data_IF_593933089045
#
_entry.id   IF_593933089045
#
_cell.length_a   1.000
_cell.length_b   1.000
_cell.length_c   1.000
_cell.angle_alpha   90.00
_cell.angle_beta   90.00
_cell.angle_gamma   90.00
#
_symmetry.space_group_name_H-M   'P 1'
#
loop_
_entity.id
_entity.type
_entity.pdbx_description
1 polymer ?
#
# COMPACT_ATOMS: atom_id res chain seq x y z
N UNK A 1 9.55 -36.67 -26.45
CA UNK A 1 10.53 -35.99 -25.32
C UNK A 1 10.16 -35.00 -25.82
N UNK A 2 10.20 -34.00 -25.11
CA UNK A 2 9.28 -32.29 -24.86
C UNK A 2 8.17 -32.92 -24.06
N UNK A 3 8.48 -32.53 -22.75
CA UNK A 3 6.84 -32.26 -22.13
C UNK A 3 6.62 -31.03 -21.57
N UNK A 4 5.17 -30.88 -21.55
CA UNK A 4 4.53 -29.17 -20.93
C UNK A 4 4.37 -29.44 -19.77
N UNK A 5 5.35 -27.89 -19.74
CA UNK A 5 5.17 -27.05 -17.90
C UNK A 5 3.83 -26.17 -18.14
N UNK A 6 2.71 -26.57 -17.95
CA UNK A 6 1.24 -25.71 -17.49
C UNK A 6 1.47 -25.21 -16.36
N UNK A 7 1.43 -23.81 -16.86
CA UNK A 7 1.40 -22.73 -15.53
C UNK A 7 0.36 -23.12 -14.25
N UNK A 8 0.99 -23.41 -13.50
CA UNK A 8 0.23 -23.64 -11.74
C UNK A 8 -0.31 -22.46 -10.95
N UNK A 9 -1.58 -22.06 -11.50
CA UNK A 9 -2.13 -21.44 -10.51
C UNK A 9 -2.34 -22.07 -9.27
N UNK A 10 -2.20 -21.11 -7.72
CA UNK A 10 -2.19 -22.23 -6.38
C UNK A 10 -3.78 -22.16 -6.38
N UNK A 11 -4.14 -23.16 -6.11
CA UNK A 11 -5.83 -23.61 -5.86
C UNK A 11 -5.96 -23.06 -4.19
N UNK A 12 -7.17 -22.33 -4.02
CA UNK A 12 -7.45 -21.81 -2.82
C UNK A 12 -7.96 -23.59 -1.78
N UNK A 13 -7.43 -23.24 -0.29
CA UNK A 13 -7.59 -24.41 0.35
C UNK A 13 -8.98 -24.28 0.70
N UNK A 14 -9.78 -25.17 0.26
CA UNK A 14 -11.18 -25.49 0.98
C UNK A 14 -10.86 -25.92 2.52
N UNK A 15 -11.79 -25.24 3.28
CA UNK A 15 -12.25 -25.85 4.54
C UNK A 15 -13.27 -26.88 4.73
N UNK A 16 -12.44 -27.98 5.23
CA UNK A 16 -13.16 -29.28 4.88
C UNK A 16 -14.16 -29.28 6.43
N UNK A 17 -15.15 -29.75 6.23
CA UNK A 17 -15.98 -30.32 7.75
C UNK A 17 -15.97 -31.36 8.13
N UNK A 18 -15.83 -31.54 9.43
CA UNK A 18 -15.42 -32.78 10.21
C UNK A 18 -15.07 -32.88 11.62
N UNK A 19 -15.45 -33.44 12.79
CA UNK A 19 -16.78 -33.68 13.12
C UNK A 19 -16.50 -34.48 14.21
N UNK A 20 -16.56 -35.16 15.29
CA UNK A 20 -17.01 -35.61 16.43
C UNK A 20 -16.35 -36.03 17.08
N UNK A 21 -16.92 -36.33 18.74
CA UNK A 21 -16.27 -37.04 19.50
C UNK A 21 -15.37 -35.78 20.86
N UNK A 22 -15.38 -35.78 21.91
CA UNK A 22 -15.81 -36.58 22.97
C UNK A 22 -15.18 -37.33 23.67
N UNK A 23 -15.03 -36.71 25.17
CA UNK A 23 -14.03 -37.27 26.06
C UNK A 23 -13.93 -36.71 27.55
N UNK A 24 -14.18 -36.93 28.69
CA UNK A 24 -14.42 -36.29 29.62
C UNK A 24 -13.31 -36.82 30.74
N UNK A 25 -12.88 -36.03 32.35
CA UNK A 25 -11.76 -36.47 32.68
C UNK A 25 -11.25 -34.97 33.38
N UNK A 26 -10.44 -34.96 33.97
CA UNK A 26 -11.11 -35.76 35.89
C UNK A 26 -10.15 -35.04 37.06
N UNK A 27 -10.23 -34.12 37.46
CA UNK A 27 -9.22 -33.78 38.97
C UNK A 27 -7.74 -33.83 38.88
N UNK A 28 -7.18 -32.89 39.73
CA UNK A 28 -7.18 -32.75 41.32
C UNK A 28 -6.11 -32.32 42.17
N UNK A 29 -6.37 -30.98 43.18
CA UNK A 29 -5.11 -30.98 43.95
C UNK A 29 -4.24 -29.84 43.56
N UNK A 30 -3.60 -28.58 44.63
CA UNK A 30 -3.73 -28.63 45.99
C UNK A 30 -3.11 -28.17 46.81
N UNK A 31 -2.96 -27.09 47.69
CA UNK A 31 -2.31 -26.38 48.53
C UNK A 31 -0.91 -25.39 48.18
N UNK A 32 -0.53 -24.35 48.45
CA UNK A 32 -0.87 -23.96 50.18
C UNK A 32 0.19 -22.83 50.09
N UNK A 33 0.17 -21.81 50.97
CA UNK A 33 -0.52 -21.17 52.32
C UNK A 33 0.39 -19.91 52.86
N UNK A 34 -0.73 -19.21 53.26
CA UNK A 34 -0.20 -17.79 54.23
C UNK A 34 -0.90 -17.02 53.52
N UNK A 35 -1.65 -15.61 54.29
CA UNK A 35 -1.55 -15.41 55.27
C UNK A 35 -0.96 -13.70 55.79
N UNK A 36 -1.73 -13.33 55.81
CA UNK A 36 -2.90 -13.00 56.70
C UNK A 36 -2.96 -11.81 58.21
N UNK A 37 -3.79 -10.72 58.06
CA UNK A 37 -3.99 -9.92 58.77
C UNK A 37 -4.88 -8.83 58.72
N UNK A 38 -5.55 -8.44 60.25
CA UNK A 38 -6.79 -7.43 59.89
C UNK A 38 -6.71 -5.97 59.82
N UNK A 39 -7.70 -5.59 59.84
CA UNK A 39 -8.41 -3.62 60.18
C UNK A 39 -8.21 -3.00 58.69
N UNK A 40 -9.58 -2.19 58.66
CA UNK A 40 -10.39 -1.97 60.12
C UNK A 40 -10.65 -0.34 59.79
N UNK A 41 -12.02 -0.01 59.47
CA UNK A 41 -12.23 1.49 59.60
C UNK A 41 -13.24 1.89 58.24
N UNK A 42 -13.81 2.08 58.44
CA UNK A 42 -15.51 2.34 57.77
C UNK A 42 -15.13 3.99 57.22
N UNK A 43 -15.64 3.77 55.55
CA UNK A 43 -16.02 4.90 54.69
C UNK A 43 -17.17 4.74 53.92
N UNK A 44 -17.99 5.10 54.14
CA UNK A 44 -19.43 5.75 53.33
C UNK A 44 -19.04 5.86 52.25
N UNK A 45 -19.53 5.15 50.71
CA UNK A 45 -19.31 6.37 49.32
C UNK A 45 -20.34 5.24 48.54
N UNK A 46 -21.00 5.65 48.30
CA UNK A 46 -22.40 5.11 46.86
C UNK A 46 -21.77 4.17 45.82
N UNK A 47 -22.04 3.22 45.55
CA UNK A 47 -21.56 2.61 44.66
C UNK A 47 -21.76 2.91 42.70
N UNK A 48 -21.30 3.91 42.46
CA UNK A 48 -21.57 4.27 41.21
C UNK A 48 -20.68 3.05 40.36
N UNK A 49 -21.56 2.47 39.83
CA UNK A 49 -21.33 1.30 38.95
C UNK A 49 -20.98 2.29 37.34
N UNK A 50 -20.05 2.53 37.40
CA UNK A 50 -20.02 3.13 36.24
C UNK A 50 -19.34 2.23 35.36
N UNK A 51 -20.12 1.44 34.37
CA UNK A 51 -20.28 -0.16 33.44
C UNK A 51 -19.97 1.11 32.58
N UNK A 52 -18.20 0.63 32.10
CA UNK A 52 -18.04 1.25 30.52
C UNK A 52 -18.95 0.66 29.93
N UNK A 53 -19.69 0.89 28.67
CA UNK A 53 -20.28 0.52 27.96
C UNK A 53 -19.12 0.75 26.75
N UNK A 54 -18.57 -0.66 26.38
CA UNK A 54 -17.41 -1.07 25.60
C UNK A 54 -18.58 -0.66 24.26
N UNK A 55 -18.78 0.49 23.27
CA UNK A 55 -19.41 0.34 22.38
C UNK A 55 -18.19 -0.53 21.50
N UNK A 56 -19.54 -1.49 20.96
CA UNK A 56 -18.81 -2.54 20.30
C UNK A 56 -18.15 -1.73 18.51
N UNK A 57 -16.84 -1.78 18.87
CA UNK A 57 -16.33 -1.14 17.52
C UNK A 57 -16.65 -1.77 16.68
N UNK A 58 -17.56 -1.71 15.92
CA UNK A 58 -18.09 -2.49 14.48
C UNK A 58 -16.83 -2.14 13.52
N UNK A 59 -16.05 -4.04 13.87
CA UNK A 59 -15.09 -4.00 12.95
C UNK A 59 -16.04 -4.09 11.88
N UNK A 60 -15.63 -2.78 10.66
CA UNK A 60 -15.87 -2.71 9.78
C UNK A 60 -15.17 -3.30 9.04
N UNK A 61 -15.23 -4.91 8.81
CA UNK A 61 -14.85 -5.80 7.73
C UNK A 61 -15.29 -5.42 6.18
N UNK A 62 -14.17 -3.77 6.05
CA UNK A 62 -13.51 -3.88 4.57
C UNK A 62 -12.97 -4.87 4.03
N UNK A 63 -13.76 -6.34 3.75
CA UNK A 63 -13.67 -6.86 2.35
C UNK A 63 -13.69 -6.28 1.08
N UNK A 64 -12.52 -5.71 0.97
CA UNK A 64 -12.44 -5.42 0.16
C UNK A 64 -12.33 -7.01 -0.87
N UNK A 65 -13.20 -7.20 -1.39
CA UNK A 65 -13.19 -8.46 -2.70
C UNK A 65 -11.19 -8.53 -3.13
N UNK A 66 -11.11 -9.56 -3.01
CA UNK A 66 -9.81 -10.07 -3.26
C UNK A 66 -9.28 -9.97 -4.57
N UNK A 67 -8.97 -9.01 -4.79
CA UNK A 67 -8.95 -8.73 -6.24
C UNK A 67 -7.34 -9.19 -7.04
N UNK A 68 -7.68 -10.28 -7.86
CA UNK A 68 -6.85 -11.37 -8.32
C UNK A 68 -6.21 -10.71 -9.63
N UNK A 69 -4.90 -9.65 -9.54
CA UNK A 69 -4.43 -9.47 -10.18
C UNK A 69 -3.85 -10.21 -10.90
N UNK A 70 -4.07 -10.11 -12.73
CA UNK A 70 -3.29 -11.09 -13.20
C UNK A 70 -2.21 -11.06 -13.46
N UNK A 71 -1.39 -11.76 -13.35
CA UNK A 71 0.40 -12.01 -13.57
C UNK A 71 0.44 -12.86 -15.41
N UNK A 72 0.89 -12.36 -15.67
CA UNK A 72 1.29 -13.11 -17.19
C UNK A 72 3.06 -12.46 -16.98
N UNK A 73 3.70 -14.01 -17.45
CA UNK A 73 5.05 -13.62 -17.15
C UNK A 73 5.80 -12.92 -18.18
N UNK A 74 6.67 -12.06 -18.14
CA UNK A 74 7.23 -11.44 -18.70
C UNK A 74 8.37 -11.67 -20.36
N UNK A 75 7.59 -11.46 -21.10
CA UNK A 75 8.23 -11.64 -22.66
C UNK A 75 9.15 -11.88 -22.81
N UNK A 76 10.42 -12.33 -23.09
CA UNK A 76 11.59 -11.96 -23.71
C UNK A 76 12.24 -10.84 -24.27
N UNK A 77 11.10 -10.58 -25.18
CA UNK A 77 11.50 -9.13 -25.58
C UNK A 77 10.88 -7.84 -25.25
N UNK A 78 10.85 -8.11 -23.46
CA UNK A 78 10.15 -7.00 -22.70
C UNK A 78 11.65 -6.76 -22.21
N UNK A 79 12.58 -5.76 -21.69
CA UNK A 79 13.25 -5.51 -21.10
C UNK A 79 12.93 -5.94 -19.19
N UNK A 80 13.60 -6.78 -18.72
CA UNK A 80 13.49 -7.13 -17.84
C UNK A 80 14.94 -7.62 -16.66
N UNK A 81 14.87 -7.79 -15.29
CA UNK A 81 15.34 -8.36 -14.47
C UNK A 81 15.28 -9.34 -13.73
N UNK A 82 15.74 -10.80 -13.82
CA UNK A 82 15.19 -12.00 -12.68
C UNK A 82 16.36 -12.17 -12.05
N UNK A 83 15.47 -12.23 -10.52
CA UNK A 83 15.91 -12.20 -9.26
C UNK A 83 15.71 -13.58 -9.05
N UNK A 84 16.31 -14.57 -8.36
CA UNK A 84 16.40 -15.50 -7.38
C UNK A 84 15.97 -15.46 -6.24
N UNK A 85 14.98 -15.59 -5.43
CA UNK A 85 13.89 -15.41 -4.68
C UNK A 85 14.81 -16.21 -3.21
N UNK A 86 15.55 -15.81 -2.36
CA UNK A 86 15.90 -15.93 -0.49
C UNK A 86 15.19 -15.44 0.29
N UNK A 87 14.99 -15.85 1.66
CA UNK A 87 14.96 -15.39 2.94
C UNK A 87 15.36 -14.06 3.15
N UNK A 88 16.48 -13.41 2.49
CA UNK A 88 17.85 -12.38 2.05
C UNK A 88 17.17 -11.70 1.18
N UNK A 89 16.19 -11.68 0.04
CA UNK A 89 16.07 -10.88 -1.05
C UNK A 89 15.52 -10.49 -0.89
N UNK A 90 14.39 -10.15 0.10
CA UNK A 90 13.26 -8.71 0.23
C UNK A 90 13.45 -7.99 1.29
N UNK A 91 13.59 -6.51 0.58
CA UNK A 91 13.55 -5.32 1.64
C UNK A 91 12.29 -5.31 2.19
N UNK A 92 11.62 -5.19 3.05
CA UNK A 92 10.47 -4.95 3.41
C UNK A 92 10.07 -2.98 3.78
N UNK A 93 9.22 -2.74 3.19
CA UNK A 93 9.39 -0.94 4.41
C UNK A 93 7.50 -0.62 4.17
N UNK A 94 7.40 -0.16 5.29
CA UNK A 94 6.38 0.15 5.80
C UNK A 94 5.98 1.70 6.68
N UNK A 95 5.20 2.38 6.89
CA UNK A 95 5.19 3.28 7.99
C UNK A 95 5.62 4.95 7.48
N UNK A 96 5.08 5.74 8.11
CA UNK A 96 5.22 7.22 7.73
C UNK A 96 7.08 7.70 7.45
N UNK A 97 7.29 7.42 8.39
CA UNK A 97 8.60 7.23 8.55
C UNK A 97 9.76 7.04 7.49
N UNK A 98 9.19 5.63 7.24
CA UNK A 98 9.93 4.98 5.62
C UNK A 98 10.08 6.05 4.59
N UNK A 99 11.50 6.20 4.13
CA UNK A 99 11.86 7.34 3.18
C UNK A 99 10.90 6.64 1.58
N UNK A 100 10.94 5.40 1.37
CA UNK A 100 9.90 4.75 0.27
C UNK A 100 8.44 4.71 0.32
N UNK A 101 8.08 4.67 1.54
CA UNK A 101 6.29 5.29 1.74
C UNK A 101 6.19 6.59 0.99
N UNK A 102 4.80 6.62 0.43
CA UNK A 102 4.27 8.06 -0.07
C UNK A 102 4.24 8.98 0.80
N UNK A 103 4.18 8.77 2.31
CA UNK A 103 3.48 9.63 3.43
C UNK A 103 4.55 10.01 3.80
N UNK A 104 5.60 9.81 3.48
CA UNK A 104 7.36 10.17 3.81
C UNK A 104 7.76 11.98 3.92
N UNK A 105 7.86 12.70 4.85
CA UNK A 105 8.12 13.79 4.71
C UNK A 105 9.70 14.06 3.78
N UNK A 106 9.15 15.30 3.22
CA UNK A 106 10.44 16.18 2.07
C UNK A 106 9.36 17.26 1.34
N UNK A 107 10.52 18.14 1.37
CA UNK A 107 10.04 19.43 0.50
C UNK A 107 10.43 18.90 -1.26
N UNK A 108 9.78 18.59 -1.97
CA UNK A 108 9.89 18.86 -3.27
C UNK A 108 9.01 19.76 -4.21
N UNK A 109 9.74 20.09 -5.20
CA UNK A 109 8.72 20.81 -6.32
C UNK A 109 8.49 20.10 -7.46
N UNK A 110 7.74 19.71 -7.95
CA UNK A 110 6.29 19.42 -8.99
C UNK A 110 5.96 20.75 -9.95
N UNK A 111 5.97 20.70 -11.35
CA UNK A 111 5.42 21.94 -12.04
C UNK A 111 5.61 23.42 -11.21
N UNK A 112 6.49 23.72 -11.00
CA UNK A 112 6.77 24.99 -9.82
C UNK A 112 6.27 24.71 -8.13
N UNK A 113 5.12 24.06 -8.01
CA UNK A 113 4.64 23.99 -6.95
C UNK A 113 5.29 23.18 -5.72
N UNK A 114 5.14 23.43 -4.91
CA UNK A 114 5.84 23.02 -3.61
C UNK A 114 5.10 21.80 -2.86
N UNK A 115 5.34 20.60 -2.94
CA UNK A 115 4.62 19.70 -1.97
C UNK A 115 5.91 18.22 -0.50
N UNK A 116 5.10 18.57 0.51
CA UNK A 116 5.32 17.75 1.63
C UNK A 116 5.38 16.62 1.41
N UNK A 117 4.80 15.82 0.91
CA UNK A 117 5.05 14.58 0.53
C UNK A 117 4.53 13.80 -0.68
N UNK A 118 4.68 12.48 -1.48
CA UNK A 118 4.23 12.16 -2.13
C UNK A 118 2.54 11.78 -2.25
N UNK A 119 1.85 11.41 -1.30
CA UNK A 119 0.82 11.48 -1.04
C UNK A 119 -0.22 12.38 -0.75
N UNK A 120 0.78 13.89 -0.52
CA UNK A 120 -0.06 15.08 -0.72
C UNK A 120 -0.21 15.66 -2.33
N UNK A 121 0.65 15.61 -3.24
CA UNK A 121 0.41 15.54 -4.44
C UNK A 121 -0.69 14.52 -5.23
N UNK A 122 -0.26 13.09 -4.81
CA UNK A 122 -0.83 12.36 -5.57
C UNK A 122 -2.68 12.60 -4.99
N UNK A 123 -2.63 12.61 -3.66
CA UNK A 123 -4.31 12.94 -3.22
C UNK A 123 -4.93 14.40 -3.94
N UNK A 124 -4.21 15.40 -4.07
CA UNK A 124 -4.34 16.60 -4.35
C UNK A 124 -4.86 16.40 -5.75
N UNK A 125 -3.80 16.09 -6.64
CA UNK A 125 -4.37 15.03 -8.04
C UNK A 125 -5.61 14.38 -8.11
N UNK A 126 -5.65 13.35 -7.39
CA UNK A 126 -6.86 12.58 -7.53
C UNK A 126 -7.99 12.96 -7.26
N UNK A 127 -8.31 14.18 -6.24
CA UNK A 127 -9.67 15.06 -6.12
C UNK A 127 -9.70 15.97 -7.27
N UNK A 128 -8.05 16.54 -8.08
CA UNK A 128 -8.67 17.38 -9.08
C UNK A 128 -9.00 16.85 -9.73
N UNK A 129 -8.76 15.58 -10.44
CA UNK A 129 -9.05 15.04 -12.01
C UNK A 129 -10.19 14.23 -11.81
N UNK A 130 -10.96 13.52 -10.43
CA UNK A 130 -12.10 13.02 -10.09
C UNK A 130 -13.20 13.99 -9.79
N UNK A 131 -12.89 15.26 -9.69
CA UNK A 131 -14.19 15.93 -9.28
C UNK A 131 -14.01 17.15 -9.93
N UNK A 132 -12.74 17.67 -10.43
CA UNK A 132 -12.70 19.24 -10.57
C UNK A 132 -12.09 20.21 -9.94
N UNK A 133 -12.40 19.83 -8.43
CA UNK A 133 -12.22 20.77 -7.49
C UNK A 133 -10.29 20.67 -7.17
N UNK A 134 -10.54 22.16 -7.17
CA UNK A 134 -8.81 21.94 -5.84
C UNK A 134 -9.37 22.65 -4.51
N UNK A 135 -8.63 22.29 -3.91
CA UNK A 135 -8.89 22.76 -2.15
C UNK A 135 -7.26 23.02 -1.58
N UNK A 136 -7.36 24.18 -0.62
CA UNK A 136 -6.50 24.97 -0.28
C UNK A 136 -6.05 24.12 0.91
N UNK A 137 -6.90 23.08 1.05
CA UNK A 137 -6.69 22.12 2.71
C UNK A 137 -5.35 20.99 2.53
N UNK A 138 -5.06 20.75 1.18
CA UNK A 138 -4.08 20.51 0.67
C UNK A 138 -2.74 21.25 0.98
N UNK A 139 -2.63 22.20 1.10
CA UNK A 139 -1.54 23.25 1.01
C UNK A 139 -1.24 23.81 2.21
N UNK A 140 -2.59 24.37 3.03
CA UNK A 140 -2.76 25.29 3.99
C UNK A 140 -1.85 24.72 5.52
N UNK A 141 -1.96 23.46 5.17
CA UNK A 141 -1.06 22.68 6.69
C UNK A 141 -2.09 22.20 7.69
N UNK A 142 -3.08 22.29 7.22
CA UNK A 142 -4.56 21.86 8.40
C UNK A 142 -4.41 20.45 8.57
N UNK A 143 -3.91 19.63 7.75
CA UNK A 143 -3.91 18.54 7.89
C UNK A 143 -2.12 17.59 7.38
N UNK A 144 -2.27 16.43 7.95
CA UNK A 144 -1.03 15.86 7.29
C UNK A 144 -1.57 14.14 7.00
N UNK A 145 -2.81 13.60 7.38
CA UNK A 145 -4.02 12.72 6.67
C UNK A 145 -4.49 13.04 5.25
N UNK A 146 -3.19 12.81 4.27
CA UNK A 146 -4.38 13.63 2.60
C UNK A 146 -4.94 12.65 2.34
N UNK A 147 -4.69 11.29 2.61
CA UNK A 147 -5.75 10.03 2.08
C UNK A 147 -6.92 10.37 3.03
N UNK A 148 -6.82 11.00 4.18
CA UNK A 148 -8.93 11.08 5.04
C UNK A 148 -9.35 12.09 3.99
N UNK A 149 -8.64 13.38 4.12
CA UNK A 149 -8.81 14.61 3.35
C UNK A 149 -9.79 14.08 2.12
N UNK A 150 -9.13 13.48 1.42
CA UNK A 150 -9.29 13.14 -0.33
C UNK A 150 -10.64 12.44 -0.12
N UNK A 151 -10.30 11.28 0.56
CA UNK A 151 -11.59 10.19 1.20
C UNK A 151 -13.08 11.54 1.34
N UNK A 152 -12.91 12.63 2.36
CA UNK A 152 -14.18 13.09 2.21
C UNK A 152 -14.48 13.80 1.18
N UNK A 153 -13.70 14.31 0.34
CA UNK A 153 -13.78 15.18 -1.00
C UNK A 153 -14.31 14.58 -1.81
N UNK A 154 -14.27 13.58 -1.93
CA UNK A 154 -14.54 12.47 -3.07
C UNK A 154 -15.91 12.05 -2.42
N UNK A 155 -16.10 11.59 -1.27
CA UNK A 155 -17.40 11.30 -0.59
C UNK A 155 -18.58 12.35 -0.96
N UNK A 156 -18.27 13.58 -0.71
CA UNK A 156 -19.20 14.83 -1.08
C UNK A 156 -19.24 15.46 -2.70
N UNK A 157 -18.60 14.74 -3.45
CA UNK A 157 -18.58 14.91 -4.45
C UNK A 157 -19.12 13.39 -4.98
N UNK A 158 -20.12 12.57 -4.61
CA UNK A 158 -20.62 11.56 -4.89
C UNK A 158 -19.88 10.77 -5.65
N UNK A 159 -18.49 10.41 -5.86
CA UNK A 159 -17.76 9.77 -6.43
C UNK A 159 -17.45 8.30 -6.34
N UNK A 160 -18.05 7.52 -7.76
CA UNK A 160 -18.07 5.57 -7.29
C UNK A 160 -16.78 5.12 -6.88
N UNK A 161 -16.95 4.08 -6.29
CA UNK A 161 -15.39 3.53 -5.92
C UNK A 161 -15.16 2.65 -7.13
N UNK A 162 -15.87 2.55 -8.19
CA UNK A 162 -15.29 2.07 -9.42
C UNK A 162 -14.44 3.15 -10.08
N UNK A 163 -14.84 4.21 -10.01
CA UNK A 163 -14.19 5.21 -10.96
C UNK A 163 -13.04 5.88 -10.00
N UNK A 164 -12.75 5.55 -8.54
CA UNK A 164 -11.58 5.69 -7.64
C UNK A 164 -10.45 4.66 -7.73
N UNK A 165 -10.95 2.98 -8.49
CA UNK A 165 -10.08 2.53 -8.54
C UNK A 165 -9.62 2.50 -10.23
N UNK A 166 -10.46 2.61 -11.32
CA UNK A 166 -10.15 2.78 -12.17
C UNK A 166 -8.92 3.91 -12.74
N UNK A 167 -9.20 5.13 -11.52
CA UNK A 167 -7.90 6.48 -11.42
C UNK A 167 -6.66 5.49 -10.75
N UNK A 168 -7.34 5.17 -9.66
CA UNK A 168 -5.82 4.31 -8.94
C UNK A 168 -5.17 3.54 -9.80
N UNK A 169 -5.72 3.11 -10.92
CA UNK A 169 -4.67 1.47 -11.63
C UNK A 169 -4.30 2.36 -12.83
N UNK A 170 -5.24 3.23 -13.11
CA UNK A 170 -4.34 4.04 -15.27
C UNK A 170 -3.95 5.57 -14.45
N UNK A 171 -4.62 6.69 -14.46
CA UNK A 171 -4.11 8.13 -14.45
C UNK A 171 -3.27 7.75 -13.16
N UNK A 172 -3.33 7.18 -11.76
CA UNK A 172 -2.87 7.68 -10.36
C UNK A 172 -2.05 7.11 -10.37
N UNK A 173 -1.15 5.85 -11.63
CA UNK A 173 -0.33 5.24 -11.67
C UNK A 173 1.00 6.49 -11.75
N UNK A 174 0.57 6.98 -13.45
CA UNK A 174 1.02 8.39 -13.96
C UNK A 174 1.72 9.35 -12.80
N UNK A 175 0.47 10.17 -11.79
CA UNK A 175 0.33 10.32 -11.14
C UNK A 175 1.66 10.42 -10.13
N UNK A 176 2.08 9.06 -9.77
CA UNK A 176 2.45 8.16 -8.56
C UNK A 176 3.98 7.95 -9.51
N UNK A 177 4.14 7.82 -10.15
CA UNK A 177 5.95 8.05 -11.18
C UNK A 177 6.75 9.22 -11.60
N UNK A 178 5.13 9.99 -11.84
CA UNK A 178 6.11 11.53 -12.02
C UNK A 178 6.51 11.84 -10.04
N UNK A 179 5.66 12.20 -9.30
CA UNK A 179 6.00 12.21 -8.01
C UNK A 179 7.69 11.90 -7.52
N UNK A 180 7.21 10.48 -7.59
CA UNK A 180 8.47 9.72 -7.15
C UNK A 180 9.60 10.02 -8.31
N UNK A 181 9.62 10.08 -9.08
CA UNK A 181 10.84 10.81 -10.19
C UNK A 181 11.49 11.88 -9.86
N UNK A 182 10.30 12.65 -9.31
CA UNK A 182 10.70 14.42 -8.86
C UNK A 182 11.29 14.45 -7.83
N UNK A 183 10.58 13.54 -6.57
CA UNK A 183 11.38 13.32 -5.46
C UNK A 183 12.73 12.56 -5.16
N UNK A 184 12.90 11.82 -6.40
CA UNK A 184 14.08 11.39 -6.23
C UNK A 184 15.55 12.08 -6.82
N UNK A 185 15.03 12.94 -7.89
CA UNK A 185 15.34 14.07 -8.53
C UNK A 185 16.22 15.25 -7.45
N UNK A 186 15.64 15.35 -6.41
CA UNK A 186 15.21 16.41 -5.04
C UNK A 186 16.21 15.83 -4.12
N UNK A 187 15.78 14.67 -3.70
CA UNK A 187 15.88 14.32 -2.46
C UNK A 187 17.36 12.91 -2.73
N UNK A 188 18.70 13.58 -2.07
CA UNK A 188 19.94 12.56 -1.77
C UNK A 188 19.84 11.43 -0.92
N UNK A 189 19.14 11.79 -0.14
CA UNK A 189 18.82 10.59 1.30
C UNK A 189 18.32 9.28 0.46
N UNK A 190 16.96 9.84 -0.37
CA UNK A 190 16.12 8.74 -0.98
C UNK A 190 17.37 8.19 -2.60
N UNK A 191 18.48 8.65 -3.21
CA UNK A 191 19.19 8.16 -3.50
C UNK A 191 19.84 6.84 -3.42
N UNK A 192 20.30 7.47 -2.14
CA UNK A 192 21.32 6.84 -1.36
C UNK A 192 20.50 5.58 -0.78
N UNK A 193 19.50 5.52 -0.22
CA UNK A 193 18.78 4.78 0.17
C UNK A 193 18.15 3.90 -0.67
N UNK A 194 18.21 4.19 -1.72
CA UNK A 194 17.81 3.49 -3.09
C UNK A 194 18.88 2.76 -3.50
N UNK A 195 19.91 3.06 -3.85
CA UNK A 195 21.37 2.33 -3.82
C UNK A 195 21.57 1.68 -2.85
N UNK A 196 21.42 1.97 -1.84
CA UNK A 196 21.64 0.92 -0.78
C UNK A 196 21.25 -0.22 -0.27
N UNK A 197 19.85 -0.53 -1.18
CA UNK A 197 18.87 -1.59 -1.60
C UNK A 197 19.72 -2.90 -1.97
N UNK A 198 20.59 -2.65 -2.82
CA UNK A 198 21.73 -3.55 -3.80
C UNK A 198 20.58 -4.23 -4.41
N UNK A 199 20.45 -5.74 -4.93
CA UNK A 199 19.40 -5.53 -5.94
C UNK A 199 18.51 -6.70 -5.40
N UNK A 200 17.93 -6.19 -3.76
CA UNK A 200 17.20 -6.65 -2.82
C UNK A 200 15.42 -6.43 -4.26
N UNK A 201 14.93 -7.18 -3.99
CA UNK A 201 13.50 -6.92 -4.00
C UNK A 201 12.59 -5.93 -3.42
N UNK A 202 11.92 -5.33 -3.43
CA UNK A 202 11.57 -3.66 -2.57
C UNK A 202 10.13 -4.33 -2.95
N UNK A 203 9.78 -4.26 -1.52
CA UNK A 203 8.30 -4.61 -1.11
C UNK A 203 7.48 -3.62 -0.22
N UNK A 204 6.66 -3.23 -0.52
CA UNK A 204 5.65 -2.43 0.53
C UNK A 204 4.77 -3.04 1.11
N UNK A 205 5.25 -3.20 2.40
CA UNK A 205 4.44 -4.62 3.26
C UNK A 205 3.40 -3.97 3.93
N UNK A 206 1.90 -3.31 3.45
CA UNK A 206 1.43 -2.96 4.03
C UNK A 206 0.04 -3.91 3.90
N UNK A 207 -0.94 -3.85 4.79
CA UNK A 207 -2.09 -4.33 4.53
C UNK A 207 -3.79 -3.81 3.67
N UNK A 208 -3.12 -2.79 4.06
CA UNK A 208 -4.45 -1.84 3.34
C UNK A 208 -3.86 -1.58 1.82
N UNK A 209 -3.26 -1.96 1.51
CA UNK A 209 -2.75 -1.81 -0.42
C UNK A 209 -2.45 -2.53 -1.00
N UNK A 210 -3.11 -3.43 -1.71
CA UNK A 210 -3.09 -4.38 -2.76
C UNK A 210 -2.61 -4.31 -4.07
N UNK A 211 -2.67 -2.98 -4.13
CA UNK A 211 -2.05 -2.56 -5.85
C UNK A 211 -0.48 -2.10 -5.75
N UNK A 212 -0.39 -0.46 -5.21
CA UNK A 212 1.18 -0.11 -4.67
C UNK A 212 1.24 -1.06 -3.78
N UNK A 213 1.22 -1.80 -2.90
CA UNK A 213 1.85 -2.79 -1.95
C UNK A 213 1.24 -4.22 -2.02
N UNK A 214 2.08 -5.40 -0.84
CA UNK A 214 1.77 -6.78 -1.15
C UNK A 214 0.61 -6.89 -0.53
N UNK A 215 -0.50 -6.12 -0.23
CA UNK A 215 -1.86 -6.47 0.58
C UNK A 215 -1.61 -7.15 1.61
N UNK A 216 -0.16 -7.52 2.41
CA UNK A 216 0.34 -7.99 3.85
C UNK A 216 1.33 -7.40 4.72
N UNK A 217 1.60 -7.54 5.68
CA UNK A 217 2.26 -7.29 6.68
C UNK A 217 3.53 -7.81 6.48
N UNK A 218 4.99 -7.13 6.70
CA UNK A 218 6.62 -7.74 6.29
C UNK A 218 6.83 -9.51 6.95
N UNK A 219 5.76 -9.36 8.53
CA UNK A 219 5.73 -11.10 8.06
C UNK A 219 5.82 -12.09 7.20
N UNK A 220 4.43 -11.86 5.97
CA UNK A 220 3.96 -12.60 5.40
C UNK A 220 4.15 -12.77 4.12
N UNK A 221 5.22 -11.13 4.19
CA UNK A 221 6.24 -11.10 2.67
C UNK A 221 7.49 -12.26 3.11
N UNK A 222 8.09 -12.38 4.43
CA UNK A 222 9.17 -12.88 4.75
C UNK A 222 8.79 -14.75 4.51
N UNK A 223 7.56 -14.90 5.03
CA UNK A 223 7.13 -16.47 4.95
C UNK A 223 6.51 -16.46 2.89
N UNK A 224 6.35 -16.13 2.35
CA UNK A 224 6.05 -16.40 1.16
C UNK A 224 7.40 -16.21 0.12
N UNK A 225 8.53 -15.61 1.04
CA UNK A 225 9.82 -15.49 -0.14
C UNK A 225 10.44 -16.43 0.64
N UNK A 226 10.45 -17.38 1.50
CA UNK A 226 11.13 -18.39 2.06
C UNK A 226 10.11 -19.65 1.17
N UNK A 227 9.21 -19.32 0.96
CA UNK A 227 8.15 -20.87 0.15
C UNK A 227 8.54 -20.79 -1.08
N UNK A 228 9.08 -19.65 -2.09
CA UNK A 228 9.35 -19.77 -2.79
C UNK A 228 11.48 -19.97 -3.17
N UNK A 229 11.91 -20.02 -2.31
CA UNK A 229 13.20 -20.14 -2.24
C UNK A 229 13.68 -21.41 -2.21
N UNK A 230 12.24 -22.12 -0.81
CA UNK A 230 12.32 -23.80 -0.86
C UNK A 230 11.91 -24.67 -2.36
N UNK A 231 11.42 -23.73 -3.25
CA UNK A 231 11.07 -24.21 -4.73
C UNK A 231 11.79 -23.60 -5.69
N UNK A 232 13.50 -23.19 -5.05
CA UNK A 232 14.59 -22.62 -5.78
C UNK A 232 13.88 -21.29 -7.17
N UNK A 233 12.65 -20.36 -6.90
CA UNK A 233 12.36 -19.94 -7.95
C UNK A 233 13.09 -18.36 -8.05
N UNK A 234 12.28 -18.08 -9.03
CA UNK A 234 13.18 -16.78 -9.49
C UNK A 234 11.73 -15.87 -9.58
N UNK A 235 12.10 -14.58 -10.12
CA UNK A 235 10.84 -13.92 -10.40
C UNK A 235 11.85 -12.62 -11.37
N UNK A 236 10.52 -13.01 -12.57
CA UNK A 236 11.10 -11.63 -13.52
C UNK A 236 10.42 -10.75 -13.31
N UNK A 237 10.92 -8.90 -13.68
CA UNK A 237 10.39 -7.70 -12.86
C UNK A 237 10.45 -7.01 -14.47
N UNK A 238 9.63 -6.44 -15.14
CA UNK A 238 9.76 -5.50 -15.83
C UNK A 238 10.64 -4.47 -15.94
N UNK A 239 11.87 -3.77 -16.94
CA UNK A 239 12.51 -2.72 -15.91
C UNK A 239 12.40 -1.94 -16.82
N UNK A 240 10.96 -1.43 -17.42
CA UNK A 240 10.48 -0.13 -18.31
C UNK A 240 10.32 0.82 -17.72
N UNK A 241 10.32 2.11 -18.08
CA UNK A 241 10.23 3.31 -17.35
C UNK A 241 9.36 3.94 -18.41
N UNK A 242 8.62 4.76 -18.58
CA UNK A 242 7.46 4.56 -17.58
C UNK A 242 7.08 3.42 -17.48
N UNK A 243 5.95 3.04 -16.36
CA UNK A 243 5.71 1.77 -16.12
C UNK A 243 3.81 2.10 -16.42
N UNK A 244 3.47 1.31 -17.70
CA UNK A 244 2.00 1.54 -18.01
C UNK A 244 1.08 0.43 -17.55
N UNK A 245 -0.42 0.47 -17.63
CA UNK A 245 -0.85 -0.54 -17.93
C UNK A 245 -0.47 -1.97 -18.38
N UNK A 246 -0.50 -1.66 -19.34
CA UNK A 246 0.36 -2.97 -20.49
C UNK A 246 1.83 -3.44 -19.92
N UNK A 247 2.37 -2.89 -18.72
CA UNK A 247 3.94 -3.72 -18.29
C UNK A 247 3.21 -3.90 -16.96
N UNK A 248 2.29 -3.14 -16.36
CA UNK A 248 1.86 -3.78 -15.05
C UNK A 248 1.45 -5.14 -14.79
N UNK A 249 1.33 -6.41 -15.42
CA UNK A 249 0.32 -7.08 -15.41
C UNK A 249 1.45 -8.14 -15.48
N UNK A 250 2.70 -7.54 -15.75
CA UNK A 250 4.08 -8.50 -16.06
C UNK A 250 4.96 -8.30 -14.68
N UNK A 251 3.99 -7.56 -13.59
CA UNK A 251 4.92 -7.27 -12.48
C UNK A 251 4.33 -8.79 -11.61
N UNK A 252 5.10 -9.37 -10.40
CA UNK A 252 4.80 -10.40 -9.73
C UNK A 252 3.86 -10.22 -8.68
N UNK A 253 2.94 -10.93 -8.93
CA UNK A 253 2.42 -10.88 -7.38
C UNK A 253 2.75 -11.49 -5.74
N UNK A 254 2.92 -10.65 -5.38
CA UNK A 254 3.94 -10.67 -4.04
C UNK A 254 2.88 -10.59 -2.48
N UNK A 255 2.97 -11.58 -2.30
CA UNK A 255 2.07 -12.09 -1.19
C UNK A 255 0.39 -11.82 -1.41
N UNK A 256 -0.05 -10.90 -1.57
CA UNK A 256 -2.04 -10.68 -1.51
C UNK A 256 -1.39 -9.61 -2.53
N UNK A 257 -0.81 -8.79 -3.37
CA UNK A 257 -0.85 -7.60 -3.93
C UNK A 257 0.34 -7.35 -4.99
N UNK A 258 -0.12 -6.63 -6.39
CA UNK A 258 0.89 -6.37 -7.07
C UNK A 258 2.34 -5.67 -6.95
N UNK A 259 2.60 -4.96 -5.78
CA UNK A 259 3.72 -4.51 -4.92
C UNK A 259 4.26 -3.72 -6.52
N UNK A 260 3.33 -2.53 -6.71
CA UNK A 260 3.81 -2.03 -8.20
C UNK A 260 4.34 -0.43 -7.66
N UNK A 261 4.59 -0.17 -6.34
CA UNK A 261 5.82 0.68 -6.24
C UNK A 261 7.08 0.04 -5.60
N UNK A 262 6.78 -0.86 -5.37
CA UNK A 262 8.34 -1.57 -4.96
C UNK A 262 8.68 -2.11 -6.33
N UNK A 263 8.12 -2.71 -7.39
CA UNK A 263 8.46 -2.43 -8.75
C UNK A 263 9.38 -1.41 -9.21
N UNK A 264 8.32 -0.58 -9.22
CA UNK A 264 8.81 1.43 -9.84
C UNK A 264 10.18 1.67 -9.26
N UNK A 265 10.23 1.56 -7.77
CA UNK A 265 11.48 1.46 -7.29
C UNK A 265 12.96 0.74 -7.97
N UNK A 266 12.72 -0.44 -8.23
CA UNK A 266 13.43 -1.08 -8.35
C UNK A 266 13.72 -0.63 -9.94
N UNK A 267 13.17 -0.48 -10.98
CA UNK A 267 13.34 0.47 -12.10
C UNK A 267 13.95 1.40 -12.09
N UNK A 268 13.58 2.55 -10.73
CA UNK A 268 14.26 3.37 -10.77
C UNK A 268 15.80 3.48 -10.18
N UNK A 269 15.65 2.50 -9.51
CA UNK A 269 17.35 2.09 -9.08
C UNK A 269 18.06 1.96 -10.05
N UNK A 270 18.04 0.93 -11.26
CA UNK A 270 18.20 0.44 -12.32
C UNK A 270 18.53 1.65 -13.05
N UNK A 271 17.47 2.30 -13.37
CA UNK A 271 18.05 4.21 -13.90
C UNK A 271 18.96 4.85 -12.98
N UNK A 272 18.82 5.29 -11.74
CA UNK A 272 19.71 5.51 -11.07
C UNK A 272 21.41 5.05 -11.01
N UNK A 273 21.37 3.77 -10.82
CA UNK A 273 22.70 2.91 -11.13
C UNK A 273 23.23 3.42 -11.96
N UNK A 274 22.66 3.46 -13.47
CA UNK A 274 23.13 3.52 -14.85
C UNK A 274 23.24 4.93 -15.13
N UNK A 275 22.90 6.07 -14.30
CA UNK A 275 23.34 7.88 -14.48
C UNK A 275 22.08 8.27 -15.09
N UNK A 276 21.14 7.62 -15.44
CA UNK A 276 19.97 7.45 -16.55
C UNK A 276 18.99 8.23 -15.93
N UNK A 277 18.50 8.38 -14.52
CA UNK A 277 18.04 9.35 -14.36
C UNK A 277 17.07 10.62 -14.53
N UNK A 278 17.99 11.43 -15.17
CA UNK A 278 17.75 13.32 -15.75
C UNK A 278 17.64 12.75 -17.05
N UNK A 279 17.88 11.85 -17.56
CA UNK A 279 17.65 11.97 -19.13
C UNK A 279 15.93 11.07 -19.39
N UNK A 280 15.03 10.91 -17.76
CA UNK A 280 13.60 10.54 -17.61
C UNK A 280 12.71 11.88 -18.10
N UNK A 281 12.33 11.83 -18.82
CA UNK A 281 11.16 12.85 -19.47
C UNK A 281 9.63 12.26 -19.05
N UNK A 282 9.46 12.62 -17.86
CA UNK A 282 7.80 12.31 -17.73
C UNK A 282 7.21 13.04 -17.93
N UNK A 283 6.24 12.87 -19.25
CA UNK A 283 4.90 13.25 -19.23
C UNK A 283 4.06 12.68 -19.40
N UNK A 284 2.61 12.92 -18.75
CA UNK A 284 1.26 12.31 -18.78
C UNK A 284 0.70 11.78 -20.34
N UNK A 285 0.17 10.49 -19.71
CA UNK A 285 -0.56 9.84 -20.90
C UNK A 285 -1.42 10.96 -20.78
N UNK A 286 -1.98 11.06 -22.49
CA UNK A 286 -3.05 11.97 -22.77
C UNK A 286 -4.28 11.23 -22.23
N UNK A 287 -5.10 11.26 -20.77
CA UNK A 287 -5.98 10.45 -20.47
C UNK A 287 -7.38 10.89 -21.32
N UNK A 288 -8.08 10.07 -22.43
CA UNK A 288 -8.96 10.04 -22.63
C UNK A 288 -10.01 10.69 -21.74
N UNK A 289 -10.55 11.88 -22.04
CA UNK A 289 -11.54 12.71 -20.89
C UNK A 289 -12.93 11.95 -20.80
N UNK A 290 -12.79 11.51 -19.13
CA UNK A 290 -13.99 10.55 -18.58
C UNK A 290 -15.33 11.95 -18.76
N UNK A 291 -16.05 11.75 -19.77
CA UNK A 291 -16.79 12.89 -20.13
C UNK A 291 -17.91 12.54 -18.75
N UNK A 292 -17.73 13.31 -17.70
CA UNK A 292 -18.38 14.29 -17.01
C UNK A 292 -19.26 15.50 -17.34
N UNK A 293 -20.20 15.46 -17.55
CA UNK A 293 -20.66 16.94 -18.24
C UNK A 293 -21.48 17.80 -16.75
N UNK A 294 -21.56 18.83 -17.24
CA UNK A 294 -22.39 20.00 -16.21
C UNK A 294 -21.62 20.73 -14.98
N UNK A 295 -21.76 22.05 -15.39
CA UNK A 295 -21.65 22.78 -13.84
C UNK A 295 -20.32 22.84 -12.86
N UNK A 296 -19.33 23.60 -13.34
CA UNK A 296 -18.52 24.32 -12.18
C UNK A 296 -19.30 24.90 -11.12
N UNK A 297 -19.82 24.08 -10.20
CA UNK A 297 -20.10 25.34 -8.76
C UNK A 297 -18.52 25.51 -8.27
N UNK A 298 -18.74 27.08 -8.36
CA UNK A 298 -17.49 27.78 -7.82
C UNK A 298 -17.98 27.46 -5.69
N UNK A 299 -16.90 27.13 -4.73
CA UNK A 299 -17.47 27.12 -3.53
C UNK A 299 -16.51 27.75 -2.95
N UNK A 300 -16.50 29.26 -3.22
CA UNK A 300 -15.68 29.87 -2.20
C UNK A 300 -16.22 29.38 -0.93
N UNK A 301 -15.72 29.22 -0.14
CA UNK A 301 -16.02 29.05 1.22
C UNK A 301 -15.79 30.69 2.51
N UNK A 302 -16.77 31.34 2.33
CA UNK A 302 -16.24 32.49 3.02
C UNK A 302 -16.00 32.45 4.20
N UNK A 303 -14.71 32.86 4.92
CA UNK A 303 -14.55 32.97 6.17
C UNK A 303 -14.87 33.75 6.74
N UNK A 304 -16.16 33.82 7.54
CA UNK A 304 -17.12 34.78 8.27
C UNK A 304 -17.29 34.17 9.59
N UNK A 305 -16.67 33.62 10.86
CA UNK A 305 -17.15 33.90 12.44
C UNK A 305 -16.51 33.71 13.13
#
# INVERSE_FOLDING_TARGET
>A
MYEDFGAFAPQPLSSAIGGGGGGSGGGSGGAGSGGGRKGGGGGSGQGGRYGMQRYPMKQRNIRRQHIQYPYSPVPDNVPHKEISVTSNSCFCFHGYANIFTLQHRFDFIIDGETYKSIDQYYQQQKVKDLTGISSGKFTDGSTRDYSSLARELLRQASIKRSDVESWRTGRGLDVIQKAILEKLRQCQDMRNALTSTGDKILVQSFGGDDFYGSGTPAKYVKDWCSGIEKNKGSLKFPMVFPLTEEYVKYIPVIGKGKNVLGALFMILREKLNNSQLDDLNFSFSKSASVGGGQTGMDFTVDSNS
#
